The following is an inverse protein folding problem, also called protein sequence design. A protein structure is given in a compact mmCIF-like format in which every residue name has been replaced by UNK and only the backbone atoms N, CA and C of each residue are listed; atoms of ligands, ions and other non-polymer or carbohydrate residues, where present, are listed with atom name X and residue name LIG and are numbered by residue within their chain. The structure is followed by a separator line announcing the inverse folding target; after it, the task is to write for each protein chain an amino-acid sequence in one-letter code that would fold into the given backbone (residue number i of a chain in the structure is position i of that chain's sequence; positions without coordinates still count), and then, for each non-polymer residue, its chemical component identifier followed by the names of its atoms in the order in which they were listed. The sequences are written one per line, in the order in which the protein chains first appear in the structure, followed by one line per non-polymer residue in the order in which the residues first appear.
data_IF_129688173852
#
_entry.id   IF_129688173852
#
_cell.length_a   1.000
_cell.length_b   1.000
_cell.length_c   1.000
_cell.angle_alpha   90.00
_cell.angle_beta   90.00
_cell.angle_gamma   90.00
#
_symmetry.space_group_name_H-M   'P 1'
#
loop_
_entity.id
_entity.type
_entity.pdbx_description
1 polymer ?
#
# COMPACT_ATOMS: atom_id res chain seq x y z
N UNK A 1 -0.12 -17.36 23.01
CA UNK A 1 -1.08 -17.11 22.28
C UNK A 1 -0.29 -16.48 20.94
N UNK A 2 0.77 -17.37 20.47
CA UNK A 2 1.68 -16.58 19.29
C UNK A 2 1.50 -16.30 18.23
N UNK A 3 1.16 -14.81 17.91
CA UNK A 3 0.71 -14.09 16.92
C UNK A 3 1.65 -13.99 15.88
N UNK A 4 1.77 -14.95 15.07
CA UNK A 4 2.72 -15.10 13.51
C UNK A 4 2.58 -13.82 12.95
N UNK A 5 3.59 -12.83 13.34
CA UNK A 5 3.06 -11.24 12.47
C UNK A 5 4.33 -11.63 11.61
N UNK A 6 3.83 -12.59 10.51
CA UNK A 6 4.81 -12.30 9.28
C UNK A 6 4.66 -11.11 9.01
N UNK A 7 5.64 -10.72 9.26
CA UNK A 7 6.49 -9.05 8.45
C UNK A 7 5.45 -7.59 8.54
N UNK A 8 5.84 -6.89 9.95
CA UNK A 8 5.13 -5.64 9.98
C UNK A 8 5.16 -4.91 9.23
N UNK A 9 6.80 -4.73 8.11
CA UNK A 9 6.98 -3.44 7.32
C UNK A 9 5.86 -3.55 5.88
N UNK A 10 5.04 -4.65 5.92
CA UNK A 10 4.11 -5.04 4.39
C UNK A 10 3.29 -4.53 4.93
N UNK A 11 2.72 -4.35 6.00
CA UNK A 11 0.96 -3.41 6.61
C UNK A 11 1.30 -2.51 6.49
N UNK A 12 2.39 -2.05 6.98
CA UNK A 12 2.94 -0.39 7.01
C UNK A 12 2.71 0.49 5.81
N UNK A 13 3.24 -0.31 5.38
CA UNK A 13 3.47 0.26 3.18
C UNK A 13 2.14 0.29 2.66
N UNK A 14 1.39 -0.67 3.03
CA UNK A 14 0.19 -1.02 2.45
C UNK A 14 -0.97 0.40 2.79
N UNK A 15 -1.08 0.61 4.24
CA UNK A 15 -1.62 1.49 4.50
C UNK A 15 -1.31 2.76 4.00
N UNK A 16 -0.44 3.49 3.67
CA UNK A 16 -0.02 4.36 3.10
C UNK A 16 -0.02 4.36 1.71
N UNK A 17 0.01 3.22 1.24
CA UNK A 17 -1.09 3.39 -0.64
C UNK A 17 -2.13 3.30 -0.49
N UNK A 18 -3.32 2.60 0.60
CA UNK A 18 -4.84 3.18 0.86
C UNK A 18 -4.73 4.50 0.81
N UNK A 19 -4.54 5.18 2.07
CA UNK A 19 -4.30 6.56 2.39
C UNK A 19 -3.84 7.44 1.31
N UNK A 20 -3.22 7.21 0.36
CA UNK A 20 -2.45 8.18 -0.83
C UNK A 20 -3.59 7.83 -1.94
N UNK A 21 -4.60 6.93 -2.11
CA UNK A 21 -5.35 6.72 -3.26
C UNK A 21 -6.86 6.92 -2.70
N UNK A 22 -7.15 6.56 -1.34
CA UNK A 22 -9.14 6.73 -1.13
C UNK A 22 -9.03 8.30 -0.45
N UNK A 23 -7.88 8.64 0.63
CA UNK A 23 -7.99 9.98 1.08
C UNK A 23 -7.48 11.41 0.10
N UNK A 24 -6.48 10.96 -0.38
CA UNK A 24 -5.49 11.85 -1.07
C UNK A 24 -5.29 12.19 -3.09
N UNK A 25 -6.25 10.91 -3.34
CA UNK A 25 -7.07 10.42 -4.48
C UNK A 25 -5.96 10.79 -5.62
N UNK A 26 -4.82 10.38 -5.27
CA UNK A 26 -3.32 10.75 -5.89
C UNK A 26 -3.26 9.27 -7.29
N UNK A 27 -2.82 10.27 -8.26
CA UNK A 27 -2.45 9.13 -9.26
C UNK A 27 -1.51 8.65 -9.30
N UNK A 28 -1.06 7.36 -9.93
CA UNK A 28 -0.10 5.81 -9.28
C UNK A 28 1.38 6.83 -9.50
N UNK A 29 1.36 7.48 -10.16
CA UNK A 29 2.85 7.98 -10.59
C UNK A 29 3.64 8.80 -9.52
N UNK A 30 2.74 9.82 -8.80
CA UNK A 30 2.66 10.36 -7.63
C UNK A 30 2.80 9.72 -6.35
N UNK A 31 1.84 8.69 -6.30
CA UNK A 31 1.89 7.77 -5.16
C UNK A 31 3.20 6.94 -5.18
N UNK A 32 4.03 6.36 -5.98
CA UNK A 32 5.07 6.07 -6.19
C UNK A 32 6.20 6.74 -5.61
N UNK A 33 6.05 8.34 -5.69
CA UNK A 33 7.27 8.91 -5.24
C UNK A 33 6.80 9.15 -3.88
N UNK A 34 5.30 9.38 -3.20
CA UNK A 34 5.16 9.57 -1.75
C UNK A 34 5.21 9.12 -1.20
N UNK A 35 5.19 7.78 -2.27
CA UNK A 35 5.29 6.74 -0.77
C UNK A 35 7.19 6.21 -0.63
N UNK A 36 7.92 6.52 -1.56
CA UNK A 36 9.40 7.08 -1.91
C UNK A 36 9.75 8.08 -0.71
N UNK A 37 9.24 9.35 -0.38
CA UNK A 37 9.53 10.07 0.48
C UNK A 37 9.13 9.75 2.25
N UNK A 38 8.18 8.98 2.21
CA UNK A 38 7.30 8.64 3.48
C UNK A 38 8.06 7.39 4.27
N UNK A 39 8.55 6.02 3.36
CA UNK A 39 8.96 5.40 3.57
C UNK A 39 10.78 5.01 3.20
N UNK A 40 11.27 5.99 2.95
CA UNK A 40 12.73 5.75 2.32
C UNK A 40 12.79 4.64 0.86
N UNK A 41 11.91 3.68 1.12
CA UNK A 41 11.89 2.85 -0.20
C UNK A 41 11.42 2.84 -1.51
N UNK A 42 12.20 2.59 -2.60
CA UNK A 42 11.63 2.47 -3.94
C UNK A 42 10.71 1.71 -3.74
N UNK A 43 9.27 1.99 -4.49
CA UNK A 43 8.73 0.76 -5.59
C UNK A 43 7.74 1.07 -6.41
N UNK A 44 7.52 0.62 -7.53
CA UNK A 44 7.05 0.40 -8.82
C UNK A 44 5.50 0.87 -9.10
N UNK A 45 5.47 1.15 -10.21
CA UNK A 45 3.51 2.14 -10.02
C UNK A 45 2.52 1.00 -10.39
N UNK A 46 3.73 -0.15 -10.90
CA UNK A 46 2.50 -1.36 -11.26
C UNK A 46 2.29 -1.78 -9.92
N UNK A 47 3.34 -1.93 -9.13
CA UNK A 47 3.40 -2.77 -7.61
C UNK A 47 2.25 -2.23 -6.72
N UNK A 48 2.20 -0.40 -6.83
CA UNK A 48 1.53 0.04 -5.91
C UNK A 48 0.22 -0.19 -6.38
N UNK A 49 -0.19 -0.48 -7.39
CA UNK A 49 -1.38 -0.63 -8.75
C UNK A 49 -2.10 -2.12 -7.94
N UNK A 50 -0.83 -2.78 -8.42
CA UNK A 50 -1.68 -4.26 -8.06
C UNK A 50 -1.52 -4.42 -6.59
N UNK A 51 -0.85 -4.38 -5.69
CA UNK A 51 -0.79 -4.57 -4.44
C UNK A 51 -2.42 -3.54 -3.52
N UNK A 52 -2.91 -2.25 -4.36
CA UNK A 52 -4.33 -1.66 -3.94
C UNK A 52 -5.03 -2.23 -4.41
N UNK A 53 -5.39 -3.21 -5.76
CA UNK A 53 -6.50 -4.00 -6.19
C UNK A 53 -6.58 -5.17 -5.26
N UNK A 54 -5.59 -6.00 -5.02
CA UNK A 54 -5.59 -6.96 -3.93
C UNK A 54 -6.09 -6.72 -2.65
N UNK A 55 -5.98 -5.15 -2.39
CA UNK A 55 -6.43 -4.62 -1.16
C UNK A 55 -7.94 -4.83 -1.62
N UNK A 56 -8.73 -3.92 -2.11
CA UNK A 56 -10.07 -4.11 -2.45
C UNK A 56 -10.34 -4.71 -2.96
N UNK A 57 -10.21 -6.12 -3.97
CA UNK A 57 -10.66 -7.18 -3.92
C UNK A 57 -10.76 -8.26 -2.42
N UNK A 58 -10.13 -8.51 -1.56
CA UNK A 58 -10.09 -8.75 -0.17
C UNK A 58 -11.40 -8.11 0.80
N UNK A 59 -11.35 -6.97 0.43
CA UNK A 59 -12.08 -6.06 1.02
C UNK A 59 -13.67 -6.96 0.99
N UNK A 60 -13.82 -6.78 -0.51
CA UNK A 60 -15.23 -7.59 -0.96
C UNK A 60 -15.62 -8.92 -1.09
N UNK A 61 -14.66 -9.91 0.30
CA UNK A 61 -14.76 -10.66 0.48
C UNK A 61 -15.15 -11.30 1.75
N UNK A 62 -14.56 -9.98 2.62
CA UNK A 62 -15.15 -9.93 4.28
C UNK A 62 -16.22 -10.04 4.23
#
# INVERSE_FOLDING_TARGET
MEIKLGRPRLLVGFAIVLRLRDEQNLGWSRMAEEYRKITGQWISRDTIKRRYLEAKAGEQRS
#
